data_IF_149195479610
#
_entry.id   IF_149195479610
#
_cell.length_a   1.000
_cell.length_b   1.000
_cell.length_c   1.000
_cell.angle_alpha   90.00
_cell.angle_beta   90.00
_cell.angle_gamma   90.00
#
_symmetry.space_group_name_H-M   'P 1'
#
loop_
_entity.id
_entity.type
_entity.pdbx_description
1 polymer ?
#
# COMPACT_ATOMS: atom_id res chain seq x y z
N UNK A 1 44.77 4.69 -1.41
CA UNK A 1 44.93 3.15 -1.34
C UNK A 1 43.45 2.81 -1.26
N UNK A 2 42.37 3.14 -2.26
CA UNK A 2 40.88 2.48 -2.12
C UNK A 2 40.77 0.98 -2.42
N UNK A 3 40.05 0.21 -1.49
CA UNK A 3 40.13 -1.58 -1.32
C UNK A 3 38.80 -1.27 -2.19
N UNK A 4 38.87 -1.86 -3.21
CA UNK A 4 37.73 -2.93 -4.01
C UNK A 4 37.04 -3.47 -2.70
N UNK A 5 35.74 -3.25 -2.66
CA UNK A 5 34.65 -3.90 -2.08
C UNK A 5 34.36 -4.92 -2.86
N UNK A 6 34.53 -5.96 -3.49
CA UNK A 6 33.95 -6.91 -4.49
C UNK A 6 32.90 -7.73 -4.01
N UNK A 7 31.35 -7.22 -4.26
CA UNK A 7 29.90 -7.90 -4.18
C UNK A 7 30.12 -9.46 -4.34
N UNK A 8 30.65 -10.16 -3.79
CA UNK A 8 30.26 -11.70 -4.52
C UNK A 8 28.94 -11.71 -3.70
N UNK A 9 28.25 -11.50 -4.58
CA UNK A 9 26.50 -12.37 -4.07
C UNK A 9 26.62 -13.04 -5.56
N UNK A 10 26.93 -15.04 -5.26
CA UNK A 10 26.27 -15.57 -5.13
C UNK A 10 25.24 -15.87 -6.50
N UNK A 11 26.14 -16.31 -7.84
CA UNK A 11 25.80 -17.26 -8.24
C UNK A 11 25.30 -18.90 -7.70
N UNK A 12 24.52 -18.22 -6.69
CA UNK A 12 23.37 -19.92 -6.46
C UNK A 12 22.93 -20.86 -7.44
N UNK A 13 22.49 -21.61 -7.01
CA UNK A 13 21.31 -22.15 -8.38
C UNK A 13 20.00 -21.37 -8.10
N UNK A 14 19.89 -20.81 -9.51
CA UNK A 14 18.83 -20.10 -10.10
C UNK A 14 17.32 -20.84 -8.90
N UNK A 15 16.22 -20.32 -7.72
CA UNK A 15 15.18 -21.08 -7.39
C UNK A 15 14.61 -21.84 -8.53
N UNK A 16 14.07 -22.60 -8.18
CA UNK A 16 12.99 -23.48 -9.31
C UNK A 16 11.76 -22.29 -9.78
N UNK A 17 11.88 -22.00 -10.69
CA UNK A 17 11.30 -21.05 -12.01
C UNK A 17 9.69 -22.25 -11.42
N UNK A 18 8.93 -21.40 -10.63
CA UNK A 18 7.23 -21.62 -10.51
C UNK A 18 6.74 -22.83 -10.92
N UNK A 19 6.84 -23.66 -10.44
CA UNK A 19 6.35 -25.28 -11.21
C UNK A 19 5.13 -25.11 -11.74
N UNK A 20 5.36 -25.04 -12.53
CA UNK A 20 3.41 -25.09 -13.47
C UNK A 20 2.63 -26.22 -13.03
N UNK A 21 2.05 -25.83 -12.00
CA UNK A 21 1.11 -26.60 -11.44
C UNK A 21 0.09 -27.14 -13.13
N UNK A 22 -0.17 -28.29 -12.78
CA UNK A 22 -0.88 -29.04 -14.29
C UNK A 22 -3.00 -28.23 -13.75
N UNK A 23 -2.95 -27.60 -14.45
CA UNK A 23 -4.27 -27.16 -14.54
C UNK A 23 -4.74 -25.81 -13.98
N UNK A 24 -3.97 -25.72 -13.12
CA UNK A 24 -4.20 -24.19 -12.38
C UNK A 24 -3.91 -22.73 -13.30
N UNK A 25 -4.49 -21.78 -13.19
CA UNK A 25 -4.01 -20.25 -13.72
C UNK A 25 -2.12 -19.87 -13.09
N UNK A 26 -1.42 -19.39 -14.21
CA UNK A 26 -0.38 -19.14 -14.01
C UNK A 26 -0.15 -17.73 -12.94
N UNK A 27 0.29 -17.99 -12.04
CA UNK A 27 0.58 -16.99 -11.07
C UNK A 27 1.10 -15.25 -11.81
N UNK A 28 0.32 -14.36 -11.50
CA UNK A 28 0.75 -13.25 -12.06
C UNK A 28 1.68 -12.26 -10.93
N UNK A 29 1.25 -12.52 -9.70
CA UNK A 29 2.05 -11.85 -8.80
C UNK A 29 2.06 -12.90 -7.39
N UNK A 30 3.66 -12.93 -7.20
CA UNK A 30 4.44 -13.86 -6.29
C UNK A 30 4.91 -12.42 -4.72
N UNK A 31 4.50 -13.02 -3.09
CA UNK A 31 4.66 -11.58 -2.66
C UNK A 31 5.78 -12.60 -1.35
N UNK A 32 6.78 -12.27 -0.80
CA UNK A 32 7.14 -13.25 0.40
C UNK A 32 7.35 -11.56 0.75
N UNK A 33 6.98 -11.55 2.45
CA UNK A 33 7.38 -10.68 3.25
C UNK A 33 7.56 -11.29 4.82
N UNK A 34 6.54 -11.75 5.26
CA UNK A 34 7.23 -12.33 6.96
C UNK A 34 7.55 -13.51 6.51
N UNK A 35 8.76 -14.07 7.77
CA UNK A 35 9.17 -15.08 7.55
C UNK A 35 7.98 -16.08 7.00
N UNK A 36 8.39 -17.15 6.48
CA UNK A 36 7.22 -18.31 6.30
C UNK A 36 6.47 -18.01 5.52
N UNK A 37 5.71 -16.40 5.20
CA UNK A 37 4.50 -15.96 4.52
C UNK A 37 4.89 -15.80 3.24
N UNK A 38 3.88 -16.32 2.69
CA UNK A 38 3.94 -16.43 0.99
C UNK A 38 2.75 -16.51 0.35
N UNK A 39 2.66 -15.44 -0.28
CA UNK A 39 1.37 -15.12 -1.41
C UNK A 39 1.57 -14.93 -2.93
N UNK A 40 0.72 -15.91 -3.55
CA UNK A 40 0.39 -15.89 -4.76
C UNK A 40 -0.55 -15.56 -5.27
N UNK A 41 -0.86 -15.04 -5.97
CA UNK A 41 -2.03 -14.38 -6.81
C UNK A 41 -1.89 -14.55 -8.31
N UNK A 42 -2.74 -15.39 -8.64
CA UNK A 42 -3.04 -15.02 -10.13
C UNK A 42 -3.81 -13.92 -10.83
N UNK A 43 -3.75 -14.18 -12.02
CA UNK A 43 -3.83 -12.62 -13.26
C UNK A 43 -5.76 -12.45 -12.70
N UNK A 44 -6.43 -14.01 -12.46
CA UNK A 44 -8.00 -13.70 -12.04
C UNK A 44 -7.97 -12.98 -10.89
N UNK A 45 -7.19 -13.57 -9.81
CA UNK A 45 -7.49 -12.76 -8.34
C UNK A 45 -7.08 -11.28 -8.28
N UNK A 46 -5.96 -11.02 -9.60
CA UNK A 46 -5.58 -9.84 -9.42
C UNK A 46 -6.16 -9.05 -9.69
N UNK A 47 -7.18 -8.85 -11.14
CA UNK A 47 -8.11 -8.48 -11.55
C UNK A 47 -9.28 -7.91 -10.49
N UNK A 48 -10.06 -8.96 -10.40
CA UNK A 48 -11.02 -9.22 -8.91
C UNK A 48 -10.72 -8.19 -7.95
N UNK A 49 -9.89 -8.49 -7.47
CA UNK A 49 -9.24 -7.03 -6.14
C UNK A 49 -9.45 -5.62 -6.80
N UNK A 50 -8.44 -5.91 -8.00
CA UNK A 50 -7.98 -4.69 -8.35
C UNK A 50 -9.53 -4.25 -8.71
N UNK A 51 -11.20 -4.17 -9.30
CA UNK A 51 -12.07 -3.95 -9.75
C UNK A 51 -12.61 -3.38 -8.47
N UNK A 52 -12.56 -4.69 -7.25
CA UNK A 52 -13.05 -4.04 -5.86
C UNK A 52 -12.59 -3.13 -5.43
N UNK A 53 -10.91 -3.06 -5.57
CA UNK A 53 -10.60 -1.81 -4.75
C UNK A 53 -11.22 -0.20 -5.98
N UNK A 54 -10.76 -0.65 -7.22
CA UNK A 54 -11.58 0.61 -8.09
C UNK A 54 -13.11 1.05 -7.85
N UNK A 55 -13.32 -0.26 -7.29
CA UNK A 55 -15.15 0.01 -6.82
C UNK A 55 -15.17 1.06 -5.43
N UNK A 56 -14.60 0.75 -4.90
CA UNK A 56 -14.28 1.49 -2.98
C UNK A 56 -13.93 2.59 -3.36
N UNK A 57 -12.55 3.24 -4.50
CA UNK A 57 -12.46 4.27 -4.85
C UNK A 57 -13.50 5.24 -5.04
N UNK A 58 -14.05 4.45 -6.12
CA UNK A 58 -15.16 5.32 -6.90
C UNK A 58 -16.17 5.86 -5.90
N UNK A 59 -16.68 4.74 -4.81
CA UNK A 59 -17.24 5.16 -3.70
C UNK A 59 -17.11 6.54 -2.76
N UNK A 60 -15.88 6.01 -3.01
CA UNK A 60 -14.95 7.37 -2.12
C UNK A 60 -14.76 8.77 -2.58
N UNK A 61 -15.21 8.88 -4.22
CA UNK A 61 -15.32 9.94 -4.74
C UNK A 61 -14.38 9.99 -5.87
N UNK A 62 -13.77 8.87 -5.68
CA UNK A 62 -12.13 9.28 -6.61
C UNK A 62 -12.80 9.12 -8.46
N UNK A 63 -12.91 9.80 -9.07
CA UNK A 63 -12.84 9.37 -10.56
C UNK A 63 -11.06 10.09 -11.69
N UNK A 64 -11.48 10.02 -12.34
CA UNK A 64 -10.41 10.20 -13.65
C UNK A 64 -9.48 11.60 -13.16
N UNK A 65 -8.48 11.73 -12.81
CA UNK A 65 -7.26 13.06 -13.01
C UNK A 65 -7.46 13.25 -11.55
N UNK A 66 -8.24 12.25 -10.36
CA UNK A 66 -8.20 12.49 -9.42
C UNK A 66 -7.14 11.83 -8.27
N UNK A 67 -6.17 12.01 -7.30
CA UNK A 67 -4.90 11.32 -6.83
C UNK A 67 -5.36 10.78 -5.65
N UNK A 68 -4.65 9.17 -5.45
CA UNK A 68 -5.11 8.23 -4.71
C UNK A 68 -3.41 8.58 -4.36
N UNK A 69 -3.11 8.77 -2.68
CA UNK A 69 -2.14 8.94 -1.82
C UNK A 69 -1.65 7.57 -1.68
N UNK A 70 -0.67 6.48 -1.72
CA UNK A 70 -0.55 5.45 -0.91
C UNK A 70 0.94 5.73 -0.57
N UNK A 71 0.72 5.19 0.66
CA UNK A 71 1.29 5.09 2.18
C UNK A 71 1.43 3.48 1.96
N UNK A 72 2.06 3.26 1.27
CA UNK A 72 1.78 1.51 1.85
C UNK A 72 3.47 0.69 1.30
N UNK A 73 4.05 0.06 2.39
CA UNK A 73 5.47 -0.61 2.14
C UNK A 73 5.02 -2.05 0.54
N UNK A 74 6.22 -2.43 0.29
CA UNK A 74 5.89 -3.50 -0.87
C UNK A 74 4.74 -4.76 -0.41
N UNK A 75 3.55 -4.35 -0.58
CA UNK A 75 2.64 -5.35 -0.25
C UNK A 75 2.28 -5.92 -1.40
N UNK A 76 1.01 -6.90 -1.60
CA UNK A 76 0.07 -7.02 -2.80
C UNK A 76 -0.84 -6.30 -2.61
N UNK A 77 -1.24 -5.23 -1.41
CA UNK A 77 -2.09 -4.24 -1.66
C UNK A 77 -1.77 -2.98 -2.66
N UNK A 78 -0.06 -2.84 -2.38
CA UNK A 78 -0.16 -1.70 -3.50
C UNK A 78 0.15 -2.14 -4.21
N UNK A 79 -0.02 -3.14 -5.13
CA UNK A 79 0.03 -3.66 -6.40
C UNK A 79 -1.44 -3.43 -6.96
N UNK A 80 -2.64 -3.46 -5.92
CA UNK A 80 -3.64 -3.95 -6.21
C UNK A 80 -4.40 -2.18 -6.31
N UNK A 81 -4.37 -1.48 -5.67
CA UNK A 81 -4.50 -0.33 -5.77
C UNK A 81 -3.75 0.73 -6.78
N UNK A 82 -2.79 0.17 -7.39
CA UNK A 82 -2.14 0.91 -8.95
C UNK A 82 -3.15 0.62 -9.62
N UNK A 83 -3.33 -1.21 -9.29
CA UNK A 83 -4.71 -1.57 -10.56
C UNK A 83 -5.45 -0.58 -10.96
N UNK A 84 -5.90 -0.45 -9.92
CA UNK A 84 -7.52 -0.13 -9.64
C UNK A 84 -7.56 1.39 -9.89
N UNK A 85 -6.16 2.29 -9.68
CA UNK A 85 -6.30 3.63 -10.20
C UNK A 85 -6.10 3.37 -11.75
N UNK A 86 -5.28 2.75 -12.15
CA UNK A 86 -5.48 2.33 -13.35
C UNK A 86 -6.65 2.52 -14.38
N UNK A 87 -7.34 1.61 -13.61
CA UNK A 87 -9.19 1.79 -13.98
C UNK A 87 -10.10 2.63 -14.15
N UNK A 88 -9.64 3.51 -12.83
CA UNK A 88 -10.36 4.67 -12.84
C UNK A 88 -9.98 5.79 -12.88
N UNK A 89 -8.76 6.00 -14.46
CA UNK A 89 -8.17 6.68 -15.03
C UNK A 89 -7.61 8.13 -14.12
N UNK A 90 -7.29 7.20 -12.84
CA UNK A 90 -6.70 8.11 -11.24
C UNK A 90 -5.50 8.31 -10.92
N UNK A 91 -4.81 9.04 -10.70
CA UNK A 91 -3.42 8.97 -10.46
C UNK A 91 -2.89 8.63 -9.39
N UNK A 92 -1.75 7.85 -9.04
CA UNK A 92 -1.09 7.24 -8.24
C UNK A 92 -0.18 8.35 -7.25
N UNK A 93 -0.75 8.80 -6.20
CA UNK A 93 0.91 9.74 -5.40
C UNK A 93 1.14 8.42 -4.72
N UNK A 94 2.74 8.00 -4.84
CA UNK A 94 3.11 7.35 -3.52
C UNK A 94 4.43 8.22 -3.17
N UNK A 95 3.29 7.77 -1.92
CA UNK A 95 4.56 8.84 -0.54
C UNK A 95 4.97 6.84 0.05
N UNK A 96 6.27 7.45 0.47
CA UNK A 96 7.35 6.19 1.25
C UNK A 96 7.01 6.19 2.74
N UNK A 97 6.74 5.09 3.06
CA UNK A 97 6.85 4.64 3.97
C UNK A 97 7.80 4.59 5.35
N UNK A 98 9.28 5.26 5.12
CA UNK A 98 10.43 5.74 5.48
C UNK A 98 10.12 7.07 6.09
N UNK A 99 9.55 7.97 5.55
CA UNK A 99 9.32 9.35 5.74
C UNK A 99 9.18 9.46 7.14
N UNK A 100 9.89 11.06 7.82
CA UNK A 100 9.40 11.08 9.34
C UNK A 100 8.01 11.71 8.61
N UNK A 101 7.37 11.78 10.24
CA UNK A 101 5.95 12.74 9.98
C UNK A 101 5.93 14.09 9.63
N UNK A 102 7.03 14.93 9.78
CA UNK A 102 6.78 16.09 9.13
C UNK A 102 7.24 16.15 7.65
N UNK A 103 7.91 15.33 7.07
CA UNK A 103 8.37 14.93 5.89
C UNK A 103 6.68 14.27 5.03
N UNK A 104 6.51 13.00 5.59
CA UNK A 104 4.93 12.99 5.29
C UNK A 104 3.73 13.63 5.21
N UNK A 105 4.04 14.35 6.11
CA UNK A 105 2.95 15.63 5.84
C UNK A 105 2.72 16.75 5.24
N UNK A 106 4.55 17.47 4.78
CA UNK A 106 4.69 17.82 3.53
C UNK A 106 4.14 17.24 2.09
N UNK A 107 4.28 16.08 2.25
CA UNK A 107 3.76 15.06 1.01
C UNK A 107 2.69 15.29 0.78
N UNK A 108 1.74 14.75 2.03
CA UNK A 108 0.43 14.55 1.81
C UNK A 108 -0.38 15.71 1.33
N UNK A 109 0.76 17.27 1.88
CA UNK A 109 -0.39 18.16 1.43
C UNK A 109 0.20 18.56 -0.12
N UNK A 110 1.35 18.48 -0.50
CA UNK A 110 1.63 18.43 -1.96
C UNK A 110 0.62 17.99 -2.85
N UNK A 111 -0.22 16.28 -1.94
CA UNK A 111 0.07 15.07 -2.89
C UNK A 111 -1.82 15.77 -3.49
N UNK A 112 -2.89 16.77 -2.85
CA UNK A 112 -3.82 17.07 -3.27
C UNK A 112 -4.98 15.41 -3.42
N UNK A 113 -4.36 14.40 -2.69
CA UNK A 113 -5.36 13.25 -2.36
C UNK A 113 -6.20 12.64 -2.09
N UNK A 114 -7.62 12.39 -3.15
CA UNK A 114 -8.74 12.57 -2.52
C UNK A 114 -9.04 11.35 -1.64
N UNK A 115 -8.32 10.08 -1.85
CA UNK A 115 -8.37 9.17 -0.57
C UNK A 115 -6.60 8.84 -0.37
N UNK A 116 -6.32 8.26 0.86
CA UNK A 116 -4.94 7.84 1.40
C UNK A 116 -5.36 6.33 1.62
N UNK A 117 -4.31 5.75 1.37
CA UNK A 117 -4.40 3.99 1.61
C UNK A 117 -2.83 3.78 2.55
N UNK A 118 -3.41 3.01 3.40
CA UNK A 118 -1.95 2.83 4.25
C UNK A 118 -1.87 1.40 5.08
N UNK A 119 -1.25 1.13 5.50
CA UNK A 119 -0.79 -0.17 6.60
C UNK A 119 -0.78 -0.08 7.74
N UNK A 120 -1.62 -0.84 8.57
CA UNK A 120 -1.44 -0.74 9.94
C UNK A 120 -0.06 -0.54 10.59
N UNK A 121 1.14 -2.12 10.09
CA UNK A 121 1.91 -2.06 10.47
C UNK A 121 2.81 -2.93 8.95
N UNK A 122 4.07 -3.24 8.79
CA UNK A 122 4.69 -3.99 8.31
C UNK A 122 5.90 -4.70 7.86
N UNK A 123 6.17 -5.55 7.63
CA UNK A 123 7.69 -6.46 7.78
C UNK A 123 8.62 -5.89 6.72
N UNK A 124 9.93 -5.48 7.46
CA UNK A 124 10.72 -5.39 6.54
C UNK A 124 12.19 -4.71 7.48
N UNK A 125 13.56 -5.43 6.93
CA UNK A 125 14.66 -5.42 7.71
C UNK A 125 14.45 -6.24 9.13
N UNK A 126 13.79 -7.44 8.72
CA UNK A 126 13.95 -8.43 10.03
C UNK A 126 13.18 -8.15 10.88
N UNK A 127 12.09 -6.68 11.03
CA UNK A 127 11.52 -6.17 11.85
C UNK A 127 9.64 -6.04 11.69
N UNK A 128 8.86 -5.88 12.68
CA UNK A 128 7.20 -5.63 11.87
C UNK A 128 7.67 -3.74 12.56
N UNK A 129 7.45 -3.10 11.73
CA UNK A 129 7.33 -1.54 11.63
C UNK A 129 6.39 -0.69 11.42
N UNK A 130 6.09 0.16 12.73
CA UNK A 130 4.77 0.92 12.31
C UNK A 130 4.62 1.28 11.43
N UNK A 131 3.12 1.49 10.78
CA UNK A 131 3.09 2.41 9.43
C UNK A 131 1.85 3.48 9.74
N UNK A 132 0.78 3.03 10.13
CA UNK A 132 -0.78 3.94 10.77
C UNK A 132 0.26 5.17 11.28
N UNK A 133 0.93 4.45 12.90
CA UNK A 133 1.11 5.67 14.08
C UNK A 133 2.11 6.76 13.35
N UNK A 134 2.50 6.93 12.24
CA UNK A 134 3.72 7.49 11.11
C UNK A 134 2.57 8.84 10.37
N UNK A 135 1.57 8.09 9.87
CA UNK A 135 0.62 8.75 9.03
C UNK A 135 -0.11 9.51 10.17
N UNK A 136 -0.91 8.84 11.12
CA UNK A 136 -1.73 9.71 12.17
C UNK A 136 -0.70 11.32 12.59
N UNK A 137 0.11 10.71 12.73
CA UNK A 137 1.02 12.20 13.04
C UNK A 137 1.20 13.17 12.08
N UNK A 138 1.54 12.22 10.32
CA UNK A 138 1.32 13.14 9.74
C UNK A 138 0.21 14.24 9.66
N UNK A 139 -0.44 13.87 9.39
CA UNK A 139 -2.02 13.83 9.29
C UNK A 139 -2.19 15.49 10.49
N UNK A 140 -1.79 14.88 11.42
CA UNK A 140 -2.12 16.37 12.57
C UNK A 140 -1.10 17.24 12.33
N UNK A 141 -0.17 16.88 11.99
CA UNK A 141 1.33 18.05 11.69
C UNK A 141 0.33 19.06 10.04
N UNK A 142 -0.14 17.94 9.40
CA UNK A 142 -0.77 18.72 7.99
C UNK A 142 -2.11 19.70 8.63
N UNK A 143 -3.14 19.15 9.01
CA UNK A 143 -4.51 19.95 9.79
C UNK A 143 -3.86 21.61 10.45
N UNK A 144 -2.78 21.31 11.21
CA UNK A 144 -2.50 22.42 12.02
C UNK A 144 -2.22 23.57 11.10
N UNK A 145 -2.21 23.93 10.18
CA UNK A 145 -1.53 24.65 9.04
C UNK A 145 -2.72 25.71 7.81
N UNK A 146 -3.65 24.45 7.72
CA UNK A 146 -4.65 24.61 6.36
C UNK A 146 -5.80 24.48 7.23
N UNK A 147 -6.67 24.67 7.54
CA UNK A 147 -7.98 24.47 8.81
C UNK A 147 -9.32 24.21 7.52
N UNK A 148 -9.05 24.44 6.02
CA UNK A 148 -10.22 24.31 5.37
C UNK A 148 -10.85 23.79 4.45
N UNK A 149 -9.78 22.52 4.19
CA UNK A 149 -10.29 21.25 3.44
C UNK A 149 -10.62 20.18 4.79
N UNK A 150 -11.63 18.86 4.83
CA UNK A 150 -11.78 17.67 5.15
C UNK A 150 -10.87 16.95 5.12
N UNK A 151 -10.08 16.21 5.91
CA UNK A 151 -9.28 14.93 5.89
C UNK A 151 -9.62 14.08 4.78
N UNK A 152 -8.86 14.03 3.69
CA UNK A 152 -9.35 12.64 2.93
C UNK A 152 -9.40 11.60 3.75
N UNK A 153 -10.01 10.49 3.45
CA UNK A 153 -10.69 8.99 4.10
C UNK A 153 -9.58 8.57 3.94
N UNK A 154 -8.81 7.16 4.50
CA UNK A 154 -7.96 6.61 4.63
C UNK A 154 -8.04 5.45 5.00
N UNK A 155 -7.85 4.40 3.73
CA UNK A 155 -7.88 3.18 3.97
C UNK A 155 -6.78 2.17 4.58
N UNK A 156 -7.19 1.79 5.36
CA UNK A 156 -5.93 0.81 6.39
C UNK A 156 -6.30 -0.44 6.44
N UNK A 157 -5.05 -1.48 5.29
CA UNK A 157 -4.95 -2.40 5.46
C UNK A 157 -4.25 -2.94 6.37
N UNK A 158 -5.23 -4.04 7.22
CA UNK A 158 -4.50 -5.07 7.98
C UNK A 158 -3.68 -6.38 8.02
N UNK A 159 -2.24 -5.67 8.02
CA UNK A 159 -1.03 -6.81 7.36
C UNK A 159 -0.34 -7.10 8.21
N UNK A 160 -0.14 -6.99 9.69
CA UNK A 160 0.32 -7.10 10.60
C UNK A 160 -0.42 -7.84 11.86
N UNK A 161 -2.16 -7.50 11.62
CA UNK A 161 -2.77 -7.57 12.77
C UNK A 161 -2.61 -6.24 14.33
N UNK A 162 -2.07 -5.46 14.16
CA UNK A 162 -2.03 -4.75 15.30
C UNK A 162 -2.70 -3.65 15.68
N UNK A 163 -2.63 -3.48 16.73
CA UNK A 163 -3.93 -2.39 17.77
C UNK A 163 -3.18 -0.89 16.89
N UNK A 164 -4.00 -0.35 16.32
CA UNK A 164 -3.52 0.67 16.03
C UNK A 164 -4.55 2.43 16.09
N UNK A 165 -4.29 3.37 16.05
CA UNK A 165 -5.06 4.53 16.79
C UNK A 165 -6.31 4.69 15.24
N UNK A 166 -7.34 4.90 15.48
CA UNK A 166 -8.31 5.18 14.98
C UNK A 166 -9.19 6.48 14.88
N UNK A 167 -9.26 7.13 13.89
CA UNK A 167 -10.47 7.91 13.67
C UNK A 167 -11.74 8.36 13.26
N UNK A 168 -12.77 7.93 14.03
CA UNK A 168 -14.18 7.80 13.24
C UNK A 168 -14.48 8.84 12.08
N UNK A 169 -15.65 8.28 10.98
CA UNK A 169 -15.46 9.22 10.29
C UNK A 169 -14.54 8.94 9.29
N UNK A 170 -13.53 8.68 9.55
CA UNK A 170 -12.31 9.56 8.07
C UNK A 170 -11.75 8.02 8.00
N UNK A 171 -11.22 6.96 9.01
CA UNK A 171 -10.68 5.62 8.97
C UNK A 171 -11.46 4.56 8.72
N UNK A 172 -10.81 3.53 7.69
CA UNK A 172 -11.67 3.01 7.19
C UNK A 172 -11.22 1.52 7.15
N UNK A 173 -11.33 0.33 7.27
CA UNK A 173 -10.56 -1.25 7.49
C UNK A 173 -10.55 -1.32 5.57
N UNK A 174 -9.61 -1.73 5.28
CA UNK A 174 -9.60 -2.11 3.78
C UNK A 174 -10.19 -3.18 2.96
N UNK A 175 -10.15 -4.13 3.62
CA UNK A 175 -10.73 -5.66 4.21
C UNK A 175 -12.51 -5.94 4.11
N UNK A 176 -12.89 -5.04 4.95
CA UNK A 176 -14.48 -4.72 4.90
C UNK A 176 -14.81 -3.47 4.18
N UNK A 177 -14.27 -2.55 3.55
CA UNK A 177 -14.96 -2.39 2.21
C UNK A 177 -14.38 -2.94 1.01
N UNK A 178 -13.50 -3.48 0.81
CA UNK A 178 -13.39 -4.56 -0.50
C UNK A 178 -14.62 -5.70 -0.20
N UNK A 179 -15.13 -6.01 1.21
CA UNK A 179 -16.36 -7.27 1.10
C UNK A 179 -17.81 -6.22 0.98
N UNK A 180 -17.69 -4.99 0.92
CA UNK A 180 -18.77 -4.80 0.66
C UNK A 180 -18.94 -3.82 -0.75
N UNK A 181 -18.20 -3.83 -1.50
CA UNK A 181 -17.65 -3.82 -2.98
C UNK A 181 -18.64 -4.70 -3.94
#
# INVERSE_FOLDING_TARGET
MLRRVTSEHADGPSEPRASRRPGGSRAALTWSGEPGRLEELTHGMLLDRAERAATVLRRLGVGAGDRVAVHLPLIPESVIVTLACGQLDAVRATLPVQLTAPQLAARVRESGARVLVTADAAFWDGAVRPVKPVLDRALHHATRRDATEPIAPVLVVSRCARPVGWTPGRDRWWHEELERA
#
